data_IF_524842164139
#
_entry.id   IF_524842164139
#
_cell.length_a   1.000
_cell.length_b   1.000
_cell.length_c   1.000
_cell.angle_alpha   90.00
_cell.angle_beta   90.00
_cell.angle_gamma   90.00
#
_symmetry.space_group_name_H-M   'P 1'
#
loop_
_entity.id
_entity.type
_entity.pdbx_description
1 polymer ?
#
# COMPACT_ATOMS: atom_id res chain seq x y z
N UNK A 1 13.84 -2.85 21.09
CA UNK A 1 15.02 -3.49 22.03
C UNK A 1 15.40 -2.79 22.82
N UNK A 2 16.20 -2.21 22.92
CA UNK A 2 16.89 -0.93 23.94
C UNK A 2 15.89 -0.48 24.74
N UNK A 3 14.49 0.20 23.67
CA UNK A 3 13.91 0.99 25.12
C UNK A 3 13.27 0.04 26.31
N UNK A 4 12.95 -1.30 26.21
CA UNK A 4 12.33 -1.81 26.96
C UNK A 4 13.85 -2.30 28.16
N UNK A 5 14.77 -2.06 27.81
CA UNK A 5 15.82 -2.56 28.53
C UNK A 5 16.06 -1.12 29.59
N UNK A 6 15.70 -0.25 28.92
CA UNK A 6 16.16 1.38 30.04
C UNK A 6 14.72 1.45 30.74
N UNK A 7 13.57 1.14 30.33
CA UNK A 7 12.83 0.91 31.25
C UNK A 7 12.78 -0.23 32.50
N UNK A 8 13.26 -0.90 32.62
CA UNK A 8 13.60 -2.01 33.33
C UNK A 8 14.73 -1.49 34.78
N UNK A 9 15.99 -0.37 33.91
CA UNK A 9 16.90 -0.11 34.92
C UNK A 9 16.27 0.59 35.91
N UNK A 10 15.23 1.51 35.99
CA UNK A 10 15.23 2.63 36.85
C UNK A 10 13.94 1.79 38.10
N UNK A 11 13.57 0.61 37.77
CA UNK A 11 12.71 -0.46 38.56
C UNK A 11 13.82 -1.36 39.49
N UNK A 12 14.82 -1.40 38.42
CA UNK A 12 16.34 -2.73 39.20
C UNK A 12 17.08 -1.53 40.47
N UNK A 13 16.81 -0.36 40.11
CA UNK A 13 17.74 0.69 40.90
C UNK A 13 16.76 0.89 42.01
N UNK A 14 15.58 1.31 41.68
CA UNK A 14 14.72 1.27 42.76
C UNK A 14 14.64 0.58 43.57
N UNK A 15 14.37 -0.99 43.53
CA UNK A 15 14.51 -1.96 44.07
C UNK A 15 15.79 -2.18 45.34
N UNK A 16 16.71 -1.37 44.56
CA UNK A 16 18.13 -1.94 44.98
C UNK A 16 18.16 -0.33 46.61
N UNK A 17 17.66 0.66 45.95
CA UNK A 17 17.76 2.00 46.57
C UNK A 17 16.78 1.24 48.07
N UNK A 18 15.66 0.58 47.35
CA UNK A 18 14.11 0.68 48.61
C UNK A 18 15.43 -0.64 49.83
N UNK A 19 16.04 -1.99 49.03
CA UNK A 19 16.93 -2.78 50.33
C UNK A 19 17.70 -2.24 51.14
N UNK A 20 18.21 -0.63 50.29
CA UNK A 20 19.27 0.15 51.20
C UNK A 20 18.79 0.99 52.33
N UNK A 21 17.60 1.38 51.45
CA UNK A 21 16.88 2.46 52.89
C UNK A 21 16.10 1.50 53.58
N UNK A 22 15.80 0.28 53.51
CA UNK A 22 15.38 -0.95 54.43
C UNK A 22 16.58 -1.05 55.36
N UNK A 23 17.47 -1.35 55.23
CA UNK A 23 18.94 -1.99 55.68
C UNK A 23 19.20 -0.84 56.69
N UNK A 24 18.99 0.67 55.76
CA UNK A 24 19.44 1.90 56.64
C UNK A 24 18.57 2.41 57.63
N UNK A 25 17.05 1.96 57.38
CA UNK A 25 16.25 2.03 58.90
C UNK A 25 16.42 1.10 59.70
N UNK A 26 16.67 -0.25 59.44
CA UNK A 26 16.98 -1.14 60.22
C UNK A 26 17.94 -1.16 61.41
N UNK A 27 19.26 -0.78 60.56
CA UNK A 27 20.65 -0.36 61.10
C UNK A 27 20.54 0.75 62.90
N UNK A 28 19.47 1.56 62.03
CA UNK A 28 19.30 3.03 62.56
C UNK A 28 18.62 2.35 64.01
N UNK A 29 17.46 1.65 63.85
CA UNK A 29 16.03 1.23 64.74
C UNK A 29 16.72 0.37 65.67
N UNK A 30 17.69 -0.62 65.22
CA UNK A 30 18.74 -1.54 66.66
C UNK A 30 19.71 -1.11 66.91
N UNK A 31 20.58 0.18 66.66
CA UNK A 31 21.52 0.40 66.89
C UNK A 31 22.72 -0.50 66.68
N UNK A 32 22.61 -1.16 65.59
CA UNK A 32 23.60 -2.51 65.17
C UNK A 32 24.46 -1.54 64.38
N UNK A 33 26.18 -1.65 65.09
CA UNK A 33 27.02 -1.23 64.14
C UNK A 33 27.47 -2.72 62.92
N UNK A 34 27.80 -1.76 61.92
CA UNK A 34 28.73 -2.55 60.75
C UNK A 34 29.40 -3.55 61.00
N UNK A 35 29.91 -3.71 61.70
CA UNK A 35 31.29 -4.44 61.98
C UNK A 35 30.23 -5.99 62.33
N UNK A 36 29.51 -5.46 63.60
CA UNK A 36 28.56 -6.54 64.59
C UNK A 36 27.51 -7.45 63.49
N UNK A 37 26.94 -6.66 62.52
CA UNK A 37 26.34 -7.14 60.89
C UNK A 37 27.44 -8.24 60.26
N UNK A 38 28.23 -7.66 59.91
CA UNK A 38 29.13 -8.93 59.07
C UNK A 38 29.59 -9.68 59.88
N UNK A 39 29.86 -9.89 61.04
CA UNK A 39 30.35 -10.85 62.16
C UNK A 39 29.30 -11.64 62.39
N UNK A 40 27.92 -11.22 62.21
CA UNK A 40 26.65 -12.57 61.78
C UNK A 40 26.54 -12.83 60.38
N UNK A 41 26.53 -12.07 59.60
CA UNK A 41 26.91 -12.56 58.37
C UNK A 41 27.22 -13.94 57.83
N UNK A 42 28.94 -13.59 58.37
CA UNK A 42 29.94 -14.23 58.83
C UNK A 42 29.48 -15.52 59.16
N UNK A 43 28.59 -15.83 60.26
CA UNK A 43 28.05 -16.78 61.54
C UNK A 43 27.02 -17.47 60.79
N UNK A 44 26.75 -16.77 59.70
CA UNK A 44 25.67 -17.87 59.27
C UNK A 44 25.40 -18.25 57.79
N UNK A 45 26.90 -18.30 57.39
CA UNK A 45 27.07 -18.89 56.00
C UNK A 45 26.11 -19.90 55.21
N UNK A 46 26.62 -20.84 56.14
CA UNK A 46 25.25 -22.42 55.72
C UNK A 46 23.71 -21.72 55.21
N UNK A 47 23.08 -20.78 56.32
CA UNK A 47 21.88 -20.54 55.94
C UNK A 47 21.98 -19.57 54.74
N UNK A 48 22.87 -18.62 54.13
CA UNK A 48 22.72 -17.96 53.26
C UNK A 48 23.06 -18.88 51.92
N UNK A 49 23.91 -19.69 51.99
CA UNK A 49 24.06 -20.83 51.09
C UNK A 49 22.22 -21.53 50.73
N UNK A 50 22.03 -22.10 51.65
CA UNK A 50 20.17 -22.70 51.71
C UNK A 50 19.55 -21.53 50.80
N UNK A 51 19.56 -20.24 51.89
CA UNK A 51 18.86 -19.16 51.59
C UNK A 51 18.96 -18.59 49.64
N UNK A 52 20.32 -18.67 49.34
CA UNK A 52 20.26 -18.84 47.64
C UNK A 52 20.09 -19.99 46.93
N UNK A 53 20.18 -21.12 47.60
CA UNK A 53 19.43 -22.28 46.94
C UNK A 53 18.13 -22.01 46.86
N UNK A 54 17.25 -22.22 47.99
CA UNK A 54 16.01 -21.97 48.04
C UNK A 54 15.34 -20.77 46.57
N UNK A 55 16.46 -19.24 46.88
CA UNK A 55 15.86 -18.51 45.97
C UNK A 55 16.26 -18.66 44.41
N UNK A 56 17.31 -19.57 44.10
CA UNK A 56 17.03 -19.97 42.63
C UNK A 56 16.39 -21.01 42.41
N UNK A 57 15.67 -21.88 43.20
CA UNK A 57 14.87 -22.80 42.60
C UNK A 57 13.31 -22.27 42.98
N UNK A 58 12.79 -21.33 43.39
CA UNK A 58 11.62 -20.65 43.69
C UNK A 58 11.31 -19.69 42.46
N UNK A 59 12.62 -18.95 41.89
CA UNK A 59 12.41 -18.17 40.60
C UNK A 59 12.71 -18.54 39.51
N UNK A 60 13.41 -20.10 39.92
CA UNK A 60 13.49 -20.68 38.48
C UNK A 60 12.23 -21.32 37.81
N UNK A 61 11.71 -22.16 39.04
CA UNK A 61 10.21 -22.75 38.85
C UNK A 61 9.45 -21.71 38.20
N UNK A 62 9.45 -20.34 38.88
CA UNK A 62 8.52 -19.74 38.02
C UNK A 62 8.69 -18.29 37.14
N UNK A 63 9.91 -18.92 36.34
CA UNK A 63 10.49 -18.73 35.38
C UNK A 63 10.39 -19.34 34.26
N UNK A 64 10.02 -21.02 34.68
CA UNK A 64 9.88 -22.25 33.89
C UNK A 64 8.49 -21.56 33.47
N UNK A 65 7.14 -21.38 34.69
CA UNK A 65 5.74 -21.30 34.17
C UNK A 65 5.60 -20.51 33.81
N UNK A 66 6.26 -19.05 33.89
CA UNK A 66 6.18 -17.80 32.81
C UNK A 66 6.21 -18.11 31.61
N UNK A 67 7.59 -19.17 31.25
CA UNK A 67 7.96 -19.39 29.49
C UNK A 67 6.98 -20.47 28.84
N UNK A 68 6.25 -21.14 30.00
CA UNK A 68 5.32 -22.30 29.54
C UNK A 68 4.04 -21.18 28.81
N UNK A 69 3.78 -20.46 29.89
CA UNK A 69 2.49 -19.56 29.53
C UNK A 69 3.22 -18.75 28.34
N UNK A 70 4.33 -18.19 28.44
CA UNK A 70 4.02 -17.05 26.83
C UNK A 70 4.33 -17.83 25.67
N UNK A 71 4.56 -19.47 25.74
CA UNK A 71 4.62 -20.03 24.35
C UNK A 71 2.84 -20.24 23.68
N UNK A 72 1.99 -19.62 24.43
CA UNK A 72 0.61 -19.89 24.27
C UNK A 72 0.14 -18.18 24.03
N UNK A 73 0.78 -17.41 24.11
CA UNK A 73 0.44 -15.58 24.33
C UNK A 73 1.18 -15.10 23.47
N UNK A 74 0.70 -14.37 22.11
CA UNK A 74 1.87 -13.21 21.92
C UNK A 74 1.46 -12.48 21.35
N UNK A 75 1.91 -11.09 21.38
CA UNK A 75 1.29 -9.76 21.01
C UNK A 75 2.00 -9.63 19.59
N UNK A 76 1.58 -8.77 18.83
CA UNK A 76 2.51 -7.99 17.80
C UNK A 76 1.78 -6.71 17.20
N UNK A 77 2.66 -5.63 17.15
CA UNK A 77 1.84 -4.40 17.02
C UNK A 77 2.07 -4.11 15.88
N UNK A 78 0.69 -3.63 15.08
CA UNK A 78 0.93 -3.36 13.42
C UNK A 78 1.01 -1.64 13.17
N UNK A 79 1.84 -1.32 13.03
CA UNK A 79 1.78 -0.18 12.77
C UNK A 79 1.71 0.54 11.36
N UNK A 80 0.91 1.69 11.11
CA UNK A 80 0.22 1.74 9.59
C UNK A 80 1.28 3.37 9.43
N UNK A 81 2.19 3.32 8.66
CA UNK A 81 3.43 4.43 7.88
C UNK A 81 2.62 4.71 6.79
N UNK A 82 1.95 4.91 6.49
CA UNK A 82 0.99 5.86 5.35
C UNK A 82 0.45 6.97 5.60
N UNK A 83 0.31 8.03 4.70
CA UNK A 83 0.03 9.70 4.68
C UNK A 83 -1.36 9.60 5.14
N UNK A 84 -2.35 8.21 4.63
CA UNK A 84 -3.81 8.35 5.12
C UNK A 84 -3.80 7.78 6.56
N UNK A 85 -3.16 7.32 7.01
CA UNK A 85 -3.49 6.45 8.39
C UNK A 85 -3.63 7.30 9.51
N UNK A 86 -3.27 8.23 9.31
CA UNK A 86 -3.56 9.70 10.04
C UNK A 86 -4.99 9.65 10.12
N UNK A 87 -5.72 10.03 8.76
CA UNK A 87 -6.82 10.32 8.63
C UNK A 87 -8.20 9.29 8.52
N UNK A 88 -7.36 8.02 9.23
CA UNK A 88 -8.58 6.76 9.88
C UNK A 88 -8.85 6.05 8.10
N UNK A 89 -7.92 6.64 7.37
CA UNK A 89 -7.88 6.10 5.49
C UNK A 89 -6.87 4.86 5.32
N UNK A 90 -7.64 3.71 4.43
CA UNK A 90 -6.83 3.29 3.71
C UNK A 90 -6.23 4.09 2.58
N UNK A 91 -4.97 3.58 2.14
CA UNK A 91 -4.38 3.68 1.07
C UNK A 91 -5.05 4.32 -0.32
N UNK A 92 -6.48 3.65 -0.35
CA UNK A 92 -7.51 4.16 -1.65
C UNK A 92 -8.40 5.20 -0.97
N UNK A 93 -8.47 6.01 0.22
CA UNK A 93 -9.22 6.95 0.52
C UNK A 93 -10.56 5.83 1.71
N UNK A 94 -10.88 5.27 1.52
CA UNK A 94 -11.32 4.36 2.41
C UNK A 94 -11.25 4.45 3.68
N UNK A 95 -12.88 4.23 4.53
CA UNK A 95 -12.48 3.94 6.09
C UNK A 95 -11.77 2.89 6.03
N UNK A 96 -10.78 3.26 7.40
CA UNK A 96 -9.87 2.05 7.83
C UNK A 96 -10.92 1.83 9.19
N UNK A 97 -10.96 0.40 8.89
CA UNK A 97 -11.10 -1.04 9.86
C UNK A 97 -10.12 -1.52 10.30
N UNK A 98 -9.37 -1.25 11.67
CA UNK A 98 -9.15 -1.94 11.91
C UNK A 98 -9.33 -3.73 12.57
N UNK A 99 -11.09 -4.00 12.61
CA UNK A 99 -11.41 -5.43 12.73
C UNK A 99 -10.96 -6.20 11.59
N UNK A 100 -10.33 -5.67 10.47
CA UNK A 100 -10.18 -6.09 9.56
C UNK A 100 -8.90 -6.81 9.63
N UNK A 101 -8.14 -6.88 10.45
CA UNK A 101 -6.88 -7.59 10.50
C UNK A 101 -6.73 -8.76 10.84
N UNK A 102 -7.82 -9.26 11.51
CA UNK A 102 -8.44 -10.67 12.16
C UNK A 102 -9.95 -10.65 11.69
N UNK A 103 -10.45 -10.13 9.88
CA UNK A 103 -11.54 -11.11 9.30
C UNK A 103 -11.18 -12.47 9.08
N UNK A 104 -12.50 -13.18 8.57
CA UNK A 104 -12.45 -14.33 8.27
C UNK A 104 -11.45 -14.67 7.30
N UNK A 105 -11.45 -13.95 6.22
CA UNK A 105 -10.48 -13.90 4.58
C UNK A 105 -8.98 -14.29 4.69
N UNK A 106 -8.50 -13.14 6.11
CA UNK A 106 -7.30 -12.91 7.00
C UNK A 106 -7.03 -14.20 7.77
N UNK A 107 -8.04 -14.53 8.00
CA UNK A 107 -7.78 -15.68 9.24
C UNK A 107 -7.59 -17.02 8.37
N UNK A 108 -8.95 -17.27 7.57
CA UNK A 108 -8.65 -17.76 6.73
C UNK A 108 -7.12 -18.14 5.52
N UNK A 109 -6.63 -17.40 5.33
CA UNK A 109 -5.25 -17.14 4.54
C UNK A 109 -4.01 -17.39 5.25
N UNK A 110 -4.23 -17.11 6.27
CA UNK A 110 -3.55 -17.60 7.47
C UNK A 110 -3.46 -19.13 7.96
N UNK A 111 -4.42 -19.67 7.61
CA UNK A 111 -4.47 -20.73 7.93
C UNK A 111 -3.85 -22.17 6.95
N UNK A 112 -4.46 -21.37 5.61
CA UNK A 112 -4.13 -21.96 4.19
C UNK A 112 -2.13 -21.83 4.62
N UNK A 113 -1.72 -20.64 4.70
CA UNK A 113 -0.43 -20.57 4.53
C UNK A 113 0.42 -21.62 5.84
N UNK A 114 -0.25 -21.38 6.92
CA UNK A 114 0.20 -22.20 8.20
C UNK A 114 -0.17 -23.60 7.50
N UNK A 115 -0.22 -23.85 6.81
CA UNK A 115 -0.86 -25.51 6.84
C UNK A 115 -1.69 -26.16 8.24
N UNK A 116 -2.01 -25.10 9.33
CA UNK A 116 -2.59 -25.81 10.27
C UNK A 116 -3.90 -26.82 10.03
N UNK A 117 -3.77 -28.25 10.32
CA UNK A 117 -4.30 -29.20 10.29
C UNK A 117 -5.27 -29.00 11.46
N UNK A 118 -6.24 -29.39 11.25
CA UNK A 118 -7.52 -29.68 12.47
C UNK A 118 -7.92 -28.15 13.24
N UNK A 119 -7.87 -27.09 12.24
CA UNK A 119 -8.31 -25.92 12.95
C UNK A 119 -9.25 -24.94 12.13
N UNK A 120 -10.16 -24.87 12.80
CA UNK A 120 -11.13 -23.94 11.82
C UNK A 120 -11.21 -22.74 12.03
N UNK A 121 -11.83 -21.81 11.18
CA UNK A 121 -11.45 -20.05 11.16
C UNK A 121 -11.99 -19.83 12.43
N UNK A 122 -13.21 -20.03 12.61
CA UNK A 122 -14.14 -19.84 14.05
C UNK A 122 -13.03 -20.28 15.50
N UNK A 123 -12.37 -21.16 15.28
CA UNK A 123 -11.28 -21.57 16.17
C UNK A 123 -10.05 -20.66 16.63
N UNK A 124 -9.72 -20.57 15.29
CA UNK A 124 -8.19 -20.03 15.34
C UNK A 124 -8.65 -18.31 16.09
N UNK A 125 -9.96 -17.41 15.32
CA UNK A 125 -10.41 -16.48 15.05
C UNK A 125 -10.95 -15.46 16.90
N UNK A 126 -11.71 -17.05 17.76
CA UNK A 126 -11.73 -16.62 19.07
C UNK A 126 -10.42 -16.75 20.30
N UNK A 127 -8.99 -17.14 18.93
CA UNK A 127 -8.18 -16.79 20.03
C UNK A 127 -7.51 -15.28 19.86
N UNK A 128 -7.96 -14.65 18.82
CA UNK A 128 -7.30 -13.23 18.30
C UNK A 128 -7.84 -12.30 18.69
N UNK A 129 -7.54 -11.31 19.17
CA UNK A 129 -8.13 -10.12 19.69
C UNK A 129 -6.96 -8.73 19.02
N UNK A 130 -7.92 -7.63 18.71
CA UNK A 130 -6.90 -6.48 17.95
C UNK A 130 -7.66 -5.47 18.92
N UNK A 131 -6.85 -4.25 18.91
CA UNK A 131 -6.89 -3.15 19.60
C UNK A 131 -6.28 -2.24 19.44
N UNK A 132 -6.35 -0.81 19.21
CA UNK A 132 -5.28 0.41 19.61
C UNK A 132 -4.39 0.62 20.55
N UNK A 133 -3.00 0.27 20.11
CA UNK A 133 -1.88 1.17 20.81
C UNK A 133 -2.35 2.28 21.39
N UNK A 134 -2.55 2.78 22.37
CA UNK A 134 -2.68 4.14 22.81
C UNK A 134 -1.19 4.21 23.78
N UNK A 135 -0.60 5.25 23.16
CA UNK A 135 1.03 5.68 24.67
C UNK A 135 0.17 6.99 24.99
N UNK A 136 -0.17 6.65 26.04
CA UNK A 136 0.07 8.07 27.12
C UNK A 136 -1.53 7.83 28.14
N UNK A 137 -2.11 8.82 29.05
CA UNK A 137 -2.68 8.77 29.66
C UNK A 137 -3.65 8.76 29.26
N UNK A 138 -5.03 8.23 29.06
CA UNK A 138 -5.87 7.22 28.67
C UNK A 138 -6.78 8.27 28.87
N UNK A 139 -7.45 9.42 29.90
CA UNK A 139 -7.96 10.38 30.67
C UNK A 139 -7.99 11.96 29.94
N UNK A 140 -7.05 12.17 29.04
CA UNK A 140 -7.11 13.50 28.50
C UNK A 140 -8.37 13.33 27.55
N UNK A 141 -9.23 13.91 27.63
CA UNK A 141 -10.37 14.48 26.61
C UNK A 141 -10.64 15.18 25.28
N UNK A 142 -9.22 15.80 25.84
CA UNK A 142 -8.73 17.18 25.16
C UNK A 142 -8.12 16.72 23.82
N UNK A 143 -7.23 15.43 23.84
CA UNK A 143 -7.05 14.87 22.84
C UNK A 143 -7.28 13.71 21.71
N UNK A 144 -8.51 14.12 20.71
CA UNK A 144 -8.68 13.37 20.03
C UNK A 144 -7.93 12.53 18.86
N UNK A 145 -7.21 11.50 19.41
CA UNK A 145 -5.54 11.04 18.29
C UNK A 145 -6.34 10.08 17.55
N UNK A 146 -6.39 9.86 16.57
CA UNK A 146 -6.66 8.77 15.96
C UNK A 146 -4.90 7.66 15.78
N UNK A 147 -5.33 6.35 15.91
CA UNK A 147 -4.10 5.66 16.45
C UNK A 147 -4.46 4.83 15.15
N UNK A 148 -2.49 4.79 14.96
CA UNK A 148 -2.19 4.46 13.29
C UNK A 148 -0.93 3.01 13.88
N UNK A 149 -1.43 2.72 15.19
CA UNK A 149 -0.77 1.73 15.94
C UNK A 149 -1.81 0.77 16.74
N UNK A 150 -1.93 -0.78 16.50
CA UNK A 150 -2.45 -1.63 16.88
C UNK A 150 -2.14 -3.29 17.51
N UNK A 151 -2.85 -3.36 18.18
CA UNK A 151 -1.86 -4.66 18.81
C UNK A 151 -2.93 -5.82 19.03
N UNK A 152 -2.45 -6.75 18.09
CA UNK A 152 -2.76 -8.05 17.86
C UNK A 152 -2.34 -8.89 18.76
N UNK A 153 -3.20 -9.75 19.81
CA UNK A 153 -2.72 -10.73 20.24
C UNK A 153 -3.40 -12.24 20.11
N UNK A 154 -2.91 -13.03 20.13
CA UNK A 154 -2.73 -14.12 20.41
C UNK A 154 -2.96 -15.00 21.73
N UNK A 155 -3.69 -15.76 22.05
CA UNK A 155 -3.73 -16.39 23.33
C UNK A 155 -5.28 -17.94 22.45
N UNK A 156 -3.82 -19.00 23.20
CA UNK A 156 -4.36 -19.96 22.75
C UNK A 156 -5.14 -20.79 23.50
N UNK A 157 -6.34 -21.66 22.51
CA UNK A 157 -7.45 -22.15 23.40
C UNK A 157 -6.79 -23.63 23.31
N UNK A 158 -7.48 -24.48 23.83
CA UNK A 158 -7.42 -25.76 23.98
C UNK A 158 -7.67 -26.69 22.41
N UNK A 159 -8.10 -26.05 21.21
CA UNK A 159 -8.02 -26.80 20.37
C UNK A 159 -6.99 -25.85 19.27
N UNK A 160 -5.96 -24.82 19.80
CA UNK A 160 -5.12 -24.36 19.42
C UNK A 160 -3.68 -24.42 20.24
N UNK A 161 -3.46 -24.72 21.37
CA UNK A 161 -2.50 -24.75 21.93
C UNK A 161 -1.52 -25.62 21.45
N UNK A 162 -1.66 -26.73 20.46
CA UNK A 162 0.13 -27.01 19.55
C UNK A 162 0.70 -26.54 18.77
N UNK A 163 -0.40 -25.25 18.30
CA UNK A 163 0.20 -24.19 17.79
C UNK A 163 1.30 -23.13 18.18
N UNK A 164 2.26 -23.54 17.38
CA UNK A 164 3.45 -21.94 18.06
C UNK A 164 2.50 -20.44 17.39
N UNK A 165 2.60 -20.06 19.05
CA UNK A 165 1.73 -18.88 18.80
C UNK A 165 2.76 -17.62 18.05
N UNK A 166 3.83 -17.90 18.47
CA UNK A 166 5.15 -16.59 17.43
C UNK A 166 4.73 -16.93 16.00
N UNK A 167 4.44 -18.17 15.27
CA UNK A 167 3.87 -18.30 13.97
C UNK A 167 3.01 -17.86 13.21
N UNK A 168 1.73 -18.11 14.85
CA UNK A 168 0.53 -18.00 14.25
C UNK A 168 0.40 -16.59 14.11
N UNK A 169 0.54 -15.63 14.91
CA UNK A 169 0.63 -14.00 14.95
C UNK A 169 1.74 -13.78 13.74
N UNK A 170 2.73 -14.04 13.02
CA UNK A 170 3.45 -13.82 11.76
C UNK A 170 2.43 -13.61 10.97
N UNK A 171 2.03 -15.40 10.66
CA UNK A 171 0.77 -15.90 9.21
C UNK A 171 -0.49 -14.65 8.99
N UNK A 172 -0.99 -14.22 10.34
CA UNK A 172 -1.64 -13.33 10.81
C UNK A 172 -1.80 -12.35 10.16
N UNK A 173 -0.27 -11.63 10.73
CA UNK A 173 0.48 -9.99 9.80
C UNK A 173 0.64 -10.69 8.39
N UNK A 174 1.22 -11.41 8.25
CA UNK A 174 1.55 -11.69 6.82
C UNK A 174 0.29 -11.98 5.84
N UNK A 175 -0.66 -12.66 6.03
CA UNK A 175 -2.25 -12.76 5.54
C UNK A 175 -2.63 -11.45 5.65
N UNK A 176 -3.05 -11.08 6.58
CA UNK A 176 -3.46 -9.21 6.62
C UNK A 176 -2.74 -8.31 5.15
N UNK A 177 -1.42 -8.48 5.31
CA UNK A 177 -0.99 -7.35 4.44
C UNK A 177 -1.04 -7.84 3.09
N UNK A 178 -0.96 -9.08 2.43
CA UNK A 178 -1.53 -9.17 1.64
C UNK A 178 -2.91 -9.14 1.16
N UNK A 179 -3.54 -9.34 1.77
CA UNK A 179 -5.58 -9.28 2.07
C UNK A 179 -5.46 -7.55 1.86
N UNK A 180 -4.86 -6.91 2.59
CA UNK A 180 -4.43 -5.32 2.68
C UNK A 180 -3.91 -4.76 1.15
N UNK A 181 -2.87 -5.30 0.42
CA UNK A 181 -3.04 -5.06 -0.84
C UNK A 181 -4.12 -5.51 -1.73
N UNK A 182 -4.46 -6.91 -1.95
CA UNK A 182 -5.33 -6.84 -2.67
C UNK A 182 -6.81 -6.25 -2.60
N UNK A 183 -7.10 -5.54 -1.36
CA UNK A 183 -8.12 -4.79 -1.46
C UNK A 183 -8.05 -3.44 -1.57
N UNK A 184 -7.04 -2.85 -1.10
CA UNK A 184 -6.89 -1.28 -0.82
C UNK A 184 -5.47 -1.03 -1.67
N UNK A 185 -4.94 -1.45 -2.25
CA UNK A 185 -3.74 -0.82 -3.32
C UNK A 185 -3.23 -1.95 -4.74
N UNK A 186 -4.28 -2.44 -4.91
CA UNK A 186 -4.50 -3.34 -6.24
C UNK A 186 -5.23 -2.74 -7.02
N UNK A 187 -5.09 -1.76 -7.50
CA UNK A 187 -5.77 -1.01 -8.59
C UNK A 187 -5.71 -1.08 -9.79
N UNK A 188 -5.47 -2.64 -10.25
CA UNK A 188 -5.06 -3.48 -11.76
C UNK A 188 -6.19 -3.05 -12.49
N UNK A 189 -6.39 -1.46 -13.05
CA UNK A 189 -7.31 -1.19 -13.91
C UNK A 189 -7.09 -2.18 -15.34
N UNK A 190 -5.91 -2.80 -15.38
CA UNK A 190 -6.02 -3.48 -16.32
C UNK A 190 -6.19 -4.63 -16.25
N UNK A 191 -7.03 -5.30 -15.19
CA UNK A 191 -7.73 -6.90 -14.83
C UNK A 191 -8.63 -6.51 -15.29
N UNK A 192 -9.64 -5.28 -15.40
CA UNK A 192 -10.95 -4.83 -15.87
C UNK A 192 -11.26 -5.14 -17.53
N UNK A 193 -10.68 -6.11 -17.75
CA UNK A 193 -10.80 -6.96 -19.01
C UNK A 193 -12.58 -6.94 -19.03
N UNK A 194 -13.53 -6.19 -20.37
CA UNK A 194 -14.20 -6.54 -21.04
C UNK A 194 -14.09 -7.80 -21.33
N UNK A 195 -15.02 -9.59 -21.92
CA UNK A 195 -14.37 -10.27 -22.22
C UNK A 195 -13.76 -9.79 -23.72
N UNK A 196 -12.99 -10.26 -23.82
CA UNK A 196 -12.67 -10.30 -25.20
C UNK A 196 -12.85 -10.73 -26.29
N UNK A 197 -13.15 -9.63 -27.72
CA UNK A 197 -14.04 -10.04 -28.30
C UNK A 197 -13.30 -11.03 -29.15
N UNK A 198 -14.50 -11.70 -30.47
CA UNK A 198 -14.17 -12.55 -30.66
C UNK A 198 -13.77 -12.47 -32.58
N UNK A 199 -12.06 -12.41 -32.88
CA UNK A 199 -12.07 -11.65 -33.71
C UNK A 199 -12.03 -12.44 -34.73
N UNK A 200 -12.77 -13.39 -35.10
CA UNK A 200 -13.74 -14.25 -36.23
C UNK A 200 -14.67 -12.98 -36.78
N UNK A 201 -15.55 -11.95 -35.80
CA UNK A 201 -16.43 -11.53 -36.47
C UNK A 201 -16.56 -10.35 -36.57
N UNK A 202 -14.34 -9.67 -36.29
CA UNK A 202 -14.03 -8.10 -36.96
C UNK A 202 -12.93 -8.09 -37.61
N UNK A 203 -13.74 -7.17 -38.36
CA UNK A 203 -12.66 -6.45 -39.64
C UNK A 203 -10.81 -6.67 -38.90
N UNK A 204 -10.56 -6.60 -39.77
CA UNK A 204 -8.86 -6.53 -39.71
C UNK A 204 -8.23 -5.65 -38.88
N UNK A 205 -8.85 -4.04 -39.38
CA UNK A 205 -8.58 -3.05 -39.03
C UNK A 205 -9.19 -2.64 -37.94
N UNK A 206 -10.25 -2.98 -37.53
CA UNK A 206 -10.62 -2.79 -36.56
C UNK A 206 -9.80 -3.72 -35.32
N UNK A 207 -9.49 -4.87 -35.43
CA UNK A 207 -8.50 -5.63 -35.08
C UNK A 207 -7.44 -5.10 -34.67
N UNK A 208 -6.71 -4.18 -35.40
CA UNK A 208 -5.90 -3.61 -35.01
C UNK A 208 -5.80 -2.40 -33.96
N UNK A 209 -7.28 -1.84 -34.43
CA UNK A 209 -7.70 -0.48 -33.62
C UNK A 209 -7.82 -1.33 -32.12
N UNK A 210 -8.38 -2.24 -31.76
CA UNK A 210 -8.47 -3.21 -30.73
C UNK A 210 -7.20 -3.97 -30.11
N UNK A 211 -6.18 -4.25 -30.74
CA UNK A 211 -4.93 -4.55 -30.19
C UNK A 211 -3.87 -3.07 -30.22
N UNK A 212 -4.28 -2.50 -30.71
CA UNK A 212 -3.33 -1.23 -30.24
C UNK A 212 -3.56 0.17 -28.96
N UNK A 213 -5.29 -0.48 -28.91
CA UNK A 213 -6.01 0.00 -27.57
C UNK A 213 -5.41 -0.52 -26.59
N UNK A 214 -5.68 -1.53 -26.18
CA UNK A 214 -4.76 -3.03 -25.49
C UNK A 214 -3.52 -2.48 -25.15
N UNK A 215 -2.60 -2.22 -25.80
CA UNK A 215 -1.50 -2.45 -25.84
C UNK A 215 -0.88 -0.71 -25.02
N UNK A 216 -1.98 0.43 -25.45
CA UNK A 216 -1.56 1.63 -24.77
C UNK A 216 -2.11 1.42 -23.48
N UNK A 217 -3.66 0.91 -23.01
CA UNK A 217 -3.91 0.35 -21.77
C UNK A 217 -2.87 -0.09 -20.76
N UNK A 218 -1.75 -1.33 -21.35
CA UNK A 218 -0.75 -1.85 -20.65
C UNK A 218 0.58 -0.61 -20.35
N UNK A 219 0.55 0.50 -21.81
CA UNK A 219 1.60 1.74 -21.46
C UNK A 219 0.94 2.63 -20.52
N UNK A 220 0.16 3.29 -20.53
CA UNK A 220 -0.62 3.77 -19.35
C UNK A 220 -0.47 3.36 -18.38
N UNK A 221 -0.59 2.14 -17.93
CA UNK A 221 -0.69 2.21 -16.21
C UNK A 221 0.81 1.54 -15.99
N UNK A 222 2.02 1.39 -16.88
CA UNK A 222 3.30 0.85 -16.63
C UNK A 222 3.94 3.03 -16.25
N UNK A 223 3.51 3.47 -17.67
CA UNK A 223 4.19 4.91 -16.87
C UNK A 223 3.14 5.55 -16.06
N UNK A 224 2.35 5.27 -15.20
CA UNK A 224 1.35 5.53 -14.39
C UNK A 224 2.53 4.91 -12.83
N UNK A 225 2.43 3.79 -13.30
CA UNK A 225 3.86 3.06 -12.68
C UNK A 225 4.63 3.52 -11.93
N UNK A 226 5.35 3.67 -12.96
CA UNK A 226 6.51 4.82 -13.25
C UNK A 226 7.21 5.84 -12.40
N UNK A 227 5.96 6.88 -12.58
CA UNK A 227 5.63 8.00 -12.02
C UNK A 227 5.37 7.99 -10.55
N UNK A 228 5.08 7.11 -10.11
CA UNK A 228 5.02 7.03 -8.34
C UNK A 228 6.12 6.22 -8.06
N UNK A 229 7.10 5.49 -8.90
CA UNK A 229 7.83 4.36 -8.54
C UNK A 229 9.26 4.75 -8.91
N UNK A 230 9.82 5.92 -9.14
CA UNK A 230 11.44 6.22 -9.90
C UNK A 230 12.40 5.58 -9.44
N UNK A 231 12.47 4.93 -7.83
CA UNK A 231 13.66 3.98 -7.71
C UNK A 231 13.14 2.78 -7.75
N UNK A 232 12.23 2.24 -7.76
CA UNK A 232 11.70 0.79 -7.79
C UNK A 232 12.59 -0.17 -9.44
N UNK A 233 13.57 -1.49 -8.51
CA UNK A 233 13.40 -2.32 -9.29
C UNK A 233 12.91 -3.76 -8.67
N UNK A 234 12.17 -4.27 -10.20
CA UNK A 234 11.88 -5.80 -10.03
C UNK A 234 12.70 -6.48 -9.66
N UNK A 235 12.10 -7.70 -9.09
CA UNK A 235 13.12 -8.79 -8.37
C UNK A 235 13.81 -9.16 -9.44
N UNK A 236 13.52 -8.99 -11.25
CA UNK A 236 13.97 -9.29 -12.34
C UNK A 236 15.23 -8.51 -13.00
N UNK A 237 15.72 -7.17 -11.92
CA UNK A 237 16.60 -6.42 -12.36
C UNK A 237 15.96 -5.11 -13.57
N UNK A 238 14.79 -4.99 -13.81
CA UNK A 238 13.37 -4.01 -14.78
C UNK A 238 12.92 -3.17 -13.96
N UNK A 239 12.89 -1.59 -14.60
CA UNK A 239 11.95 -0.58 -14.05
C UNK A 239 10.55 -0.73 -14.65
N UNK A 240 8.98 0.10 -14.30
CA UNK A 240 8.54 0.00 -15.58
C UNK A 240 8.69 0.79 -16.84
N UNK A 241 9.31 1.64 -16.59
CA UNK A 241 10.08 2.65 -17.93
C UNK A 241 10.76 1.62 -18.75
N UNK A 242 11.86 0.57 -18.15
CA UNK A 242 12.15 -0.41 -19.14
C UNK A 242 11.16 -1.19 -19.86
N UNK A 243 10.19 -1.89 -18.89
CA UNK A 243 9.15 -2.79 -19.74
C UNK A 243 8.53 -1.94 -20.71
N UNK A 244 7.59 -0.70 -20.35
CA UNK A 244 7.12 0.01 -20.98
C UNK A 244 8.18 0.65 -21.97
N UNK A 245 8.94 0.56 -22.46
CA UNK A 245 9.90 0.74 -23.17
C UNK A 245 9.73 -0.47 -24.62
N UNK A 246 10.17 -1.57 -23.81
CA UNK A 246 9.75 -2.81 -24.68
C UNK A 246 8.59 -2.79 -25.25
N UNK A 247 7.24 -2.93 -24.56
CA UNK A 247 5.69 -3.04 -25.00
C UNK A 247 5.60 -2.35 -26.49
N UNK A 248 6.00 -0.56 -25.81
CA UNK A 248 5.94 0.53 -26.99
C UNK A 248 6.74 0.45 -28.18
N UNK A 249 7.83 -0.27 -28.27
CA UNK A 249 8.61 -0.82 -29.42
C UNK A 249 7.56 -2.22 -29.87
N UNK A 250 7.19 -2.99 -29.41
CA UNK A 250 6.61 -4.26 -29.66
C UNK A 250 5.18 -3.41 -30.27
N UNK A 251 4.50 -2.11 -29.93
CA UNK A 251 2.97 -1.68 -30.42
C UNK A 251 3.89 -1.05 -31.85
N UNK A 252 4.65 -0.38 -31.91
CA UNK A 252 5.50 0.37 -32.95
C UNK A 252 5.60 -0.40 -33.89
N UNK A 253 6.41 -2.19 -33.79
CA UNK A 253 6.83 -2.78 -34.77
C UNK A 253 5.77 -3.90 -35.44
N UNK A 254 5.29 -4.24 -34.73
CA UNK A 254 4.19 -5.49 -34.88
C UNK A 254 2.70 -5.13 -34.98
N UNK A 255 2.48 -4.15 -34.48
CA UNK A 255 1.06 -3.63 -34.95
C UNK A 255 1.25 -2.39 -36.30
N UNK A 256 1.82 -1.51 -35.79
CA UNK A 256 1.55 -0.41 -36.75
C UNK A 256 2.50 -0.71 -37.86
N UNK A 257 4.04 -0.96 -38.05
CA UNK A 257 4.52 -1.21 -39.00
C UNK A 257 4.15 -2.97 -39.59
N UNK A 258 4.20 -3.94 -38.85
CA UNK A 258 4.14 -5.00 -39.69
C UNK A 258 1.95 -5.61 -40.23
N UNK A 259 1.67 -5.46 -38.89
CA UNK A 259 0.18 -5.74 -38.97
C UNK A 259 -0.89 -4.63 -40.00
N UNK A 260 -0.78 -3.71 -39.78
CA UNK A 260 -1.29 -2.51 -40.09
C UNK A 260 -0.53 -2.15 -41.67
N UNK A 261 -0.11 -2.68 -41.84
CA UNK A 261 1.09 -2.68 -43.00
C UNK A 261 0.65 -3.58 -44.13
N UNK A 262 0.49 -4.86 -43.59
CA UNK A 262 0.58 -5.93 -44.24
C UNK A 262 -0.87 -5.86 -44.75
N UNK A 263 -2.02 -5.68 -43.60
CA UNK A 263 -3.47 -5.26 -44.02
C UNK A 263 -3.69 -4.17 -45.46
N UNK A 264 -3.02 -3.09 -45.38
CA UNK A 264 -3.47 -1.89 -46.38
C UNK A 264 -2.73 -2.33 -47.61
N UNK A 265 -1.53 -3.15 -47.22
CA UNK A 265 -0.95 -3.42 -48.75
C UNK A 265 -1.02 -4.30 -49.36
N UNK A 266 -2.08 -5.68 -48.91
CA UNK A 266 -3.18 -6.66 -49.68
C UNK A 266 -4.31 -6.64 -49.37
N UNK A 267 -4.96 -5.30 -48.85
CA UNK A 267 -6.62 -5.09 -49.17
C UNK A 267 -7.19 -5.93 -48.02
N UNK A 268 -6.55 -6.31 -47.27
CA UNK A 268 -7.14 -7.47 -46.31
C UNK A 268 -8.05 -7.23 -45.71
N UNK A 269 -9.94 -7.50 -45.58
CA UNK A 269 -11.12 -7.41 -45.03
C UNK A 269 -11.91 -9.12 -45.44
N UNK A 270 -13.10 -8.84 -44.44
CA UNK A 270 -13.60 -9.67 -43.82
C UNK A 270 -14.81 -9.60 -45.46
N UNK A 271 -15.53 -8.21 -45.09
CA UNK A 271 -15.97 -7.75 -45.70
C UNK A 271 -15.83 -6.54 -46.70
N UNK A 272 -15.02 -6.27 -47.52
CA UNK A 272 -14.11 -5.29 -48.26
C UNK A 272 -15.54 -4.22 -48.49
N UNK A 273 -16.32 -4.37 -49.30
CA UNK A 273 -17.56 -3.37 -49.76
C UNK A 273 -18.13 -3.19 -48.58
N UNK A 274 -18.60 -3.82 -47.39
CA UNK A 274 -19.15 -3.58 -46.51
C UNK A 274 -17.96 -2.51 -44.81
N UNK A 275 -16.64 -2.64 -45.39
CA UNK A 275 -16.06 -2.13 -44.72
C UNK A 275 -15.66 -0.35 -45.29
N UNK A 276 -15.74 -0.66 -46.77
CA UNK A 276 -15.85 0.72 -47.25
C UNK A 276 -16.85 1.45 -47.07
N UNK A 277 -17.91 0.85 -47.17
CA UNK A 277 -19.42 1.97 -47.06
C UNK A 277 -19.27 1.98 -45.52
N UNK A 278 -19.09 1.53 -44.42
CA UNK A 278 -18.95 2.25 -43.17
C UNK A 278 -18.20 3.21 -43.08
N UNK A 279 -16.67 2.74 -43.59
CA UNK A 279 -15.56 4.24 -43.41
C UNK A 279 -15.92 5.27 -44.37
N UNK A 280 -17.10 5.43 -45.29
CA UNK A 280 -17.42 6.39 -46.45
C UNK A 280 -18.57 6.69 -45.29
N UNK A 281 -19.38 6.17 -44.31
CA UNK A 281 -20.33 6.59 -43.91
C UNK A 281 -20.08 7.50 -42.08
N UNK A 282 -18.78 6.96 -42.14
CA UNK A 282 -17.95 7.45 -40.81
C UNK A 282 -17.70 8.71 -41.18
N UNK A 283 -17.29 8.88 -42.19
CA UNK A 283 -16.60 10.03 -42.82
C UNK A 283 -17.62 11.12 -43.13
N UNK A 284 -18.88 11.05 -43.77
CA UNK A 284 -19.82 12.06 -43.91
C UNK A 284 -19.77 12.45 -42.30
N UNK A 285 -20.57 11.56 -41.13
CA UNK A 285 -20.47 12.06 -40.08
C UNK A 285 -19.63 13.09 -39.14
N UNK A 286 -18.58 12.15 -39.63
CA UNK A 286 -17.23 13.40 -39.10
C UNK A 286 -16.87 14.66 -39.60
N UNK A 287 -17.78 15.07 -41.12
CA UNK A 287 -17.67 16.05 -41.77
C UNK A 287 -18.74 17.11 -41.16
N UNK A 288 -19.99 16.61 -40.96
CA UNK A 288 -20.92 17.28 -40.30
C UNK A 288 -20.61 17.92 -39.12
N UNK A 289 -19.72 17.44 -38.66
CA UNK A 289 -18.91 17.27 -36.96
C UNK A 289 -18.25 18.74 -37.62
N UNK A 290 -17.08 18.27 -38.32
CA UNK A 290 -16.24 19.42 -38.55
C UNK A 290 -17.21 20.88 -39.35
N UNK A 291 -18.24 20.68 -40.03
CA UNK A 291 -18.39 22.03 -40.56
C UNK A 291 -19.47 22.69 -38.73
N UNK A 292 -19.58 22.16 -38.53
CA UNK A 292 -20.63 22.62 -37.01
C UNK A 292 -19.27 23.12 -36.40
N UNK A 293 -18.48 22.61 -35.88
CA UNK A 293 -17.25 23.04 -35.19
C UNK A 293 -16.61 24.11 -36.30
N UNK A 294 -16.55 24.36 -37.44
CA UNK A 294 -15.96 25.56 -38.02
C UNK A 294 -16.98 26.96 -37.80
N UNK A 295 -18.51 26.32 -38.15
CA UNK A 295 -19.50 27.42 -37.51
C UNK A 295 -19.22 28.04 -36.01
N UNK A 296 -19.47 27.04 -35.54
CA UNK A 296 -18.68 27.55 -33.88
C UNK A 296 -17.26 28.16 -34.14
N UNK A 297 -16.58 27.89 -34.41
CA UNK A 297 -15.00 28.91 -34.85
C UNK A 297 -15.37 30.05 -35.13
N UNK A 298 -15.90 30.15 -36.26
CA UNK A 298 -16.33 31.64 -37.12
C UNK A 298 -17.04 32.43 -36.05
N UNK A 299 -18.32 32.31 -35.21
CA UNK A 299 -18.95 32.60 -34.42
C UNK A 299 -18.40 33.17 -33.37
N UNK A 300 -17.28 32.28 -32.86
CA UNK A 300 -16.33 32.79 -31.75
C UNK A 300 -15.57 33.79 -32.28
N UNK A 301 -14.65 34.06 -33.87
CA UNK A 301 -14.09 34.59 -33.93
C UNK A 301 -14.68 36.25 -34.49
N UNK A 302 -15.96 36.29 -34.81
CA UNK A 302 -17.04 37.37 -34.81
C UNK A 302 -17.10 38.18 -33.23
N UNK A 303 -17.36 36.81 -32.76
CA UNK A 303 -17.56 37.65 -31.49
C UNK A 303 -16.43 38.53 -30.98
N UNK A 304 -15.25 38.07 -31.24
CA UNK A 304 -13.93 38.04 -30.58
C UNK A 304 -13.45 39.88 -31.18
N UNK A 305 -14.29 39.88 -32.77
CA UNK A 305 -13.71 41.17 -33.25
C UNK A 305 -14.89 42.17 -32.79
N UNK A 306 -15.80 41.76 -32.34
CA UNK A 306 -17.50 42.86 -32.40
C UNK A 306 -16.43 43.60 -30.76
N UNK A 307 -16.12 42.59 -29.94
CA UNK A 307 -15.39 42.85 -28.51
C UNK A 307 -14.22 43.64 -28.70
N UNK A 308 -13.48 43.31 -29.85
CA UNK A 308 -11.67 44.47 -29.79
C UNK A 308 -12.82 45.92 -30.42
N UNK A 309 -13.69 46.43 -31.38
CA UNK A 309 -14.32 47.14 -31.50
C UNK A 309 -14.81 48.11 -30.82
N UNK A 310 -15.74 47.34 -29.84
CA UNK A 310 -16.30 48.04 -28.90
C UNK A 310 -15.39 48.42 -27.88
N UNK A 311 -14.39 47.36 -27.03
CA UNK A 311 -13.47 48.14 -26.11
C UNK A 311 -12.32 49.10 -26.52
N UNK A 312 -12.14 49.49 -27.58
CA UNK A 312 -12.03 50.39 -27.64
C UNK A 312 -12.43 51.96 -26.89
N UNK A 313 -13.48 51.89 -26.61
CA UNK A 313 -14.24 52.84 -25.48
C UNK A 313 -14.00 53.14 -24.65
N UNK A 314 -12.85 53.89 -24.29
CA UNK A 314 -12.40 54.39 -22.60
C UNK A 314 -13.40 54.46 -22.00
N UNK A 315 -14.12 53.06 -20.69
CA UNK A 315 -14.85 53.87 -19.51
C UNK A 315 -14.30 54.19 -19.02
N UNK A 316 -14.31 55.41 -18.77
CA UNK A 316 -13.16 56.09 -17.11
C UNK A 316 -14.84 56.03 -16.05
N UNK A 317 -14.32 55.52 -14.98
CA UNK A 317 -15.42 55.09 -14.37
C UNK A 317 -14.90 56.20 -12.80
N UNK A 318 -15.10 56.87 -12.25
CA UNK A 318 -14.53 58.13 -11.84
C UNK A 318 -14.89 57.17 -10.61
N UNK A 319 -13.56 57.42 -9.53
CA UNK A 319 -13.95 56.75 -8.31
C UNK A 319 -14.09 57.64 -7.15
N UNK A 320 -14.72 57.80 -6.51
CA UNK A 320 -15.77 59.08 -5.51
C UNK A 320 -14.80 58.80 -4.15
N UNK A 321 -12.96 58.52 -4.07
CA UNK A 321 -12.65 58.60 -2.80
C UNK A 321 -11.16 59.68 -2.77
N UNK A 322 -11.55 60.53 -3.70
CA UNK A 322 -11.34 62.24 -3.57
C UNK A 322 -9.55 61.71 -4.11
N UNK A 323 -9.29 60.94 -4.52
CA UNK A 323 -7.56 60.38 -4.62
C UNK A 323 -7.29 60.82 -6.40
N UNK A 324 -8.14 60.90 -7.28
CA UNK A 324 -7.76 61.18 -8.53
C UNK A 324 -7.30 60.12 -9.43
N UNK A 325 -7.36 58.41 -8.64
CA UNK A 325 -7.10 58.05 -9.49
C UNK A 325 -8.31 56.84 -10.50
N UNK A 326 -8.22 57.17 -11.64
CA UNK A 326 -8.81 56.42 -12.48
C UNK A 326 -8.34 54.69 -12.97
N UNK A 327 -9.57 54.03 -12.03
CA UNK A 327 -9.28 52.49 -12.54
C UNK A 327 -9.63 52.22 -14.26
N UNK A 328 -8.56 51.70 -14.85
CA UNK A 328 -9.72 51.04 -16.54
C UNK A 328 -9.85 49.40 -15.82
N UNK A 329 -11.05 48.99 -15.80
CA UNK A 329 -11.49 48.03 -15.54
C UNK A 329 -11.79 47.25 -16.77
N UNK A 330 -10.55 46.56 -17.54
CA UNK A 330 -10.72 45.43 -18.77
C UNK A 330 -10.96 44.46 -18.51
N UNK A 331 -12.19 44.86 -18.72
CA UNK A 331 -12.65 43.29 -18.45
C UNK A 331 -12.45 41.99 -19.88
N UNK A 332 -11.51 41.46 -19.48
CA UNK A 332 -10.70 40.56 -20.54
C UNK A 332 -11.46 39.36 -20.34
N UNK A 333 -12.34 39.27 -19.09
CA UNK A 333 -12.60 37.97 -19.41
C UNK A 333 -13.63 37.23 -20.59
N UNK A 334 -14.46 37.70 -20.95
CA UNK A 334 -15.07 37.30 -22.22
C UNK A 334 -14.43 37.14 -23.42
N UNK A 335 -13.09 37.69 -23.70
CA UNK A 335 -12.23 37.54 -24.79
C UNK A 335 -11.46 36.30 -24.66
N UNK A 336 -10.64 36.21 -23.25
CA UNK A 336 -10.24 35.32 -23.32
C UNK A 336 -10.95 33.57 -23.21
N UNK A 337 -11.82 33.89 -22.67
CA UNK A 337 -13.08 32.54 -22.60
C UNK A 337 -13.72 32.03 -24.07
N UNK A 338 -13.69 33.14 -24.93
CA UNK A 338 -14.14 32.96 -26.36
C UNK A 338 -12.77 32.24 -26.87
N UNK A 339 -11.43 32.63 -26.81
CA UNK A 339 -10.09 32.56 -27.63
C UNK A 339 -9.99 30.99 -27.06
N UNK A 340 -10.61 30.74 -26.12
CA UNK A 340 -10.26 29.15 -25.57
C UNK A 340 -11.17 28.08 -26.24
N UNK A 341 -12.72 28.91 -26.01
CA UNK A 341 -13.32 27.80 -26.90
C UNK A 341 -12.96 27.67 -28.61
N UNK A 342 -12.64 29.01 -29.21
CA UNK A 342 -11.98 28.68 -30.59
C UNK A 342 -10.81 28.34 -30.72
N UNK A 343 -9.79 28.29 -29.88
CA UNK A 343 -9.16 27.26 -30.16
C UNK A 343 -8.92 25.93 -29.83
N UNK A 344 -10.06 25.62 -29.27
CA UNK A 344 -10.88 24.21 -28.94
C UNK A 344 -11.77 23.70 -29.88
N UNK A 345 -12.11 24.21 -31.10
CA UNK A 345 -12.98 24.35 -31.82
C UNK A 345 -12.03 23.70 -33.43
N UNK A 346 -10.92 24.85 -32.80
CA UNK A 346 -9.82 24.89 -34.05
C UNK A 346 -9.23 23.22 -34.31
N UNK A 347 -9.01 22.91 -32.94
CA UNK A 347 -8.28 21.74 -32.66
C UNK A 347 -9.54 20.44 -33.05
N UNK A 348 -10.65 20.70 -33.04
CA UNK A 348 -11.52 19.66 -32.85
C UNK A 348 -11.29 19.66 -34.95
N UNK A 349 -11.59 20.67 -35.43
CA UNK A 349 -11.60 20.65 -36.78
C UNK A 349 -10.28 20.00 -37.51
N UNK A 350 -9.57 20.05 -36.84
CA UNK A 350 -7.76 19.44 -37.30
C UNK A 350 -7.98 18.03 -36.93
N UNK A 351 -8.59 17.54 -36.18
CA UNK A 351 -8.65 16.25 -35.46
C UNK A 351 -9.66 15.44 -36.79
N UNK A 352 -10.58 16.41 -36.78
CA UNK A 352 -11.73 15.61 -37.81
C UNK A 352 -10.99 15.38 -39.06
N UNK A 353 -10.26 16.41 -39.88
CA UNK A 353 -10.04 16.55 -41.27
C UNK A 353 -8.98 15.43 -40.97
N UNK A 354 -7.76 15.30 -40.06
CA UNK A 354 -7.06 13.91 -39.94
C UNK A 354 -7.72 12.90 -40.17
N UNK A 355 -8.96 12.79 -39.44
CA UNK A 355 -9.67 11.08 -39.13
C UNK A 355 -10.10 11.00 -40.38
N UNK A 356 -10.44 11.89 -41.27
CA UNK A 356 -11.45 12.11 -42.67
C UNK A 356 -9.87 11.47 -43.57
N UNK A 357 -8.91 11.96 -43.27
CA UNK A 357 -7.71 11.93 -44.39
C UNK A 357 -7.46 10.51 -43.92
N UNK A 358 -6.98 9.61 -42.76
CA UNK A 358 -7.15 8.59 -42.51
C UNK A 358 -8.05 7.27 -42.97
N UNK A 359 -9.20 7.58 -42.97
CA UNK A 359 -10.07 6.91 -43.48
C UNK A 359 -10.02 6.97 -45.06
N UNK A 360 -10.03 8.08 -45.68
CA UNK A 360 -9.71 7.91 -47.09
C UNK A 360 -8.77 7.11 -48.01
N UNK A 361 -7.23 7.09 -46.76
CA UNK A 361 -5.95 6.43 -46.98
C UNK A 361 -6.54 4.73 -46.96
N UNK A 362 -7.28 4.67 -45.92
CA UNK A 362 -7.81 2.78 -45.81
C UNK A 362 -8.27 2.70 -46.92
N UNK A 363 -9.57 3.62 -47.49
CA UNK A 363 -10.57 3.39 -48.33
C UNK A 363 -9.83 3.00 -49.75
N UNK A 364 -8.83 4.30 -50.22
CA UNK A 364 -8.12 4.23 -51.36
C UNK A 364 -7.08 2.87 -51.38
N UNK A 365 -6.66 2.49 -50.32
CA UNK A 365 -5.48 1.13 -50.20
C UNK A 365 -6.56 0.15 -50.42
N UNK A 366 -7.22 -0.41 -49.79
CA UNK A 366 -8.52 -1.28 -49.89
C UNK A 366 -9.13 -1.55 -51.41
N UNK A 367 -9.51 -0.21 -51.89
CA UNK A 367 -9.87 -0.71 -53.42
C UNK A 367 -9.05 -0.65 -54.36
N UNK A 368 -7.57 -0.11 -54.19
CA UNK A 368 -6.69 -0.72 -55.04
C UNK A 368 -5.89 -2.03 -55.14
N UNK A 369 -6.11 -2.74 -53.78
CA UNK A 369 -5.26 -4.08 -53.48
C UNK A 369 -6.27 -5.03 -53.76
N UNK A 370 -5.20 -6.24 -54.94
CA UNK A 370 -6.01 -7.70 -55.36
C UNK A 370 -6.22 -8.24 -54.01
N UNK A 371 -6.98 -9.22 -54.02
CA UNK A 371 -7.44 -10.19 -52.93
C UNK A 371 -6.15 -11.24 -52.90
N UNK A 372 -5.64 -11.55 -52.12
CA UNK A 372 -4.55 -12.49 -51.54
C UNK A 372 -5.23 -13.70 -50.70
N UNK A 373 -5.73 -14.48 -50.44
CA UNK A 373 -5.99 -15.60 -49.52
C UNK A 373 -4.55 -15.97 -49.12
N UNK A 374 -3.25 -16.02 -49.14
CA UNK A 374 -2.38 -16.43 -48.40
C UNK A 374 -2.35 -15.60 -47.51
N UNK A 375 -2.55 -13.85 -47.87
CA UNK A 375 -2.10 -12.49 -47.30
C UNK A 375 -3.29 -12.61 -45.68
N UNK A 376 -4.17 -13.48 -45.74
CA UNK A 376 -5.58 -13.19 -44.88
C UNK A 376 -4.73 -14.59 -43.67
N UNK A 377 -4.50 -15.86 -43.99
CA UNK A 377 -3.71 -16.43 -43.32
C UNK A 377 -2.20 -15.80 -42.53
N UNK A 378 -1.36 -14.99 -42.83
CA UNK A 378 -0.34 -14.49 -42.35
C UNK A 378 -1.01 -13.35 -41.58
N UNK A 379 -2.02 -12.39 -41.73
CA UNK A 379 -2.29 -11.43 -41.44
C UNK A 379 -3.20 -12.35 -39.73
N UNK A 380 -4.15 -13.61 -39.73
CA UNK A 380 -4.62 -13.86 -38.30
C UNK A 380 -3.73 -14.77 -37.75
N UNK A 381 -2.43 -15.32 -38.89
CA UNK A 381 -1.38 -15.34 -37.87
C UNK A 381 -0.57 -14.68 -36.89
N UNK A 382 0.02 -13.51 -37.54
CA UNK A 382 0.03 -12.51 -36.98
C UNK A 382 -0.67 -12.09 -35.76
N UNK A 383 -2.18 -11.71 -35.53
CA UNK A 383 -2.86 -11.57 -34.72
C UNK A 383 -2.88 -12.59 -33.76
N UNK A 384 -2.76 -13.92 -33.61
CA UNK A 384 -3.06 -14.72 -32.71
C UNK A 384 -1.47 -14.23 -31.94
N UNK A 385 -0.49 -13.80 -32.74
CA UNK A 385 1.09 -13.75 -31.92
C UNK A 385 1.10 -12.55 -31.21
N UNK A 386 0.64 -11.47 -31.70
CA UNK A 386 0.43 -10.32 -31.04
C UNK A 386 -0.61 -10.19 -29.81
N UNK A 387 -1.90 -11.13 -30.03
CA UNK A 387 -2.65 -11.11 -29.12
C UNK A 387 -1.76 -11.66 -27.76
N UNK A 388 -1.17 -12.86 -27.83
CA UNK A 388 -1.03 -13.49 -26.56
C UNK A 388 0.62 -12.91 -26.52
N UNK A 389 1.30 -11.85 -27.04
CA UNK A 389 2.03 -11.02 -26.98
C UNK A 389 1.98 -9.87 -25.97
N UNK A 390 0.72 -9.29 -26.06
CA UNK A 390 -0.10 -8.94 -25.27
C UNK A 390 -0.58 -9.03 -23.77
N UNK A 391 -0.99 -10.43 -23.94
CA UNK A 391 -1.37 -11.14 -22.70
C UNK A 391 -0.06 -11.23 -21.94
N UNK A 392 1.04 -11.56 -22.57
CA UNK A 392 2.38 -11.88 -22.01
C UNK A 392 2.81 -10.51 -20.70
N UNK A 393 3.27 -9.12 -22.01
CA UNK A 393 3.12 -7.93 -21.53
C UNK A 393 2.40 -7.43 -20.19
N UNK A 394 0.97 -7.71 -20.46
CA UNK A 394 0.03 -7.59 -19.43
C UNK A 394 0.01 -8.24 -18.38
N UNK A 395 0.79 -9.59 -18.06
CA UNK A 395 0.76 -10.44 -17.13
C UNK A 395 2.57 -10.01 -16.26
N UNK A 396 3.03 -9.19 -17.34
CA UNK A 396 4.55 -9.11 -16.67
C UNK A 396 4.04 -7.77 -16.25
N UNK A 397 3.63 -6.52 -16.19
CA UNK A 397 3.10 -5.90 -16.05
C UNK A 397 2.07 -5.83 -14.58
N UNK A 398 1.57 -6.79 -14.50
CA UNK A 398 0.43 -6.87 -12.97
C UNK A 398 1.47 -7.39 -12.53
N UNK A 399 2.75 -8.67 -12.39
CA UNK A 399 3.53 -8.63 -11.98
C UNK A 399 4.55 -8.15 -11.08
N UNK A 400 4.88 -6.92 -12.25
CA UNK A 400 5.89 -6.06 -11.52
C UNK A 400 4.78 -4.90 -10.67
N UNK A 401 3.73 -4.51 -10.51
CA UNK A 401 2.86 -3.80 -10.03
C UNK A 401 2.66 -4.74 -8.34
N UNK A 402 2.58 -5.97 -8.52
CA UNK A 402 2.38 -6.88 -7.26
C UNK A 402 3.60 -6.67 -6.61
N UNK A 403 4.66 -7.15 -7.54
CA UNK A 403 6.33 -6.52 -6.44
C UNK A 403 6.25 -4.99 -5.63
N UNK A 404 5.81 -4.03 -6.39
CA UNK A 404 5.94 -2.83 -6.71
C UNK A 404 4.85 -2.34 -4.80
N UNK A 405 4.17 -3.31 -5.24
CA UNK A 405 2.65 -2.90 -3.80
C UNK A 405 3.46 -3.55 -2.82
N UNK A 406 3.83 -5.18 -3.10
CA UNK A 406 4.64 -5.81 -2.02
C UNK A 406 6.01 -4.99 -0.98
N UNK A 407 6.53 -4.53 -2.34
CA UNK A 407 7.90 -3.50 -1.62
C UNK A 407 7.13 -2.24 -0.33
N UNK A 408 6.31 -1.49 -1.30
CA UNK A 408 5.71 -0.54 -0.58
C UNK A 408 5.25 -0.69 0.89
N UNK A 409 4.30 -1.76 0.83
CA UNK A 409 3.16 -2.54 2.11
C UNK A 409 4.56 -3.03 2.86
N UNK A 410 5.16 -3.51 2.82
CA UNK A 410 6.75 -3.24 3.90
C UNK A 410 7.08 -2.48 4.37
N UNK A 411 6.94 -1.52 3.82
CA UNK A 411 7.50 0.17 4.53
C UNK A 411 5.77 0.38 5.45
N UNK A 412 5.07 0.63 4.47
CA UNK A 412 3.55 1.38 5.03
C UNK A 412 3.15 0.72 6.06
N UNK A 413 3.26 -1.05 6.34
CA UNK A 413 2.38 -1.42 7.27
C UNK A 413 3.94 -2.74 8.11
N UNK A 414 4.46 -1.99 9.06
CA UNK A 414 5.12 -2.33 10.15
C UNK A 414 4.56 -3.42 11.07
N UNK A 415 5.20 -4.80 11.14
CA UNK A 415 5.29 -5.10 12.21
C UNK A 415 6.21 -5.50 13.17
N UNK A 416 5.88 -6.03 14.73
CA UNK A 416 6.69 -5.58 15.46
C UNK A 416 6.35 -6.71 16.38
N UNK A 417 6.65 -8.04 16.28
CA UNK A 417 6.45 -9.32 17.71
C UNK A 417 7.27 -9.11 18.44
N UNK A 418 6.27 -9.39 19.90
CA UNK A 418 7.07 -9.22 20.96
C UNK A 418 6.74 -10.76 21.74
N UNK A 419 7.62 -11.76 21.40
CA UNK A 419 7.74 -12.79 21.93
C UNK A 419 8.92 -12.77 23.10
N UNK A 420 8.30 -13.47 24.00
CA UNK A 420 9.34 -13.46 25.06
C UNK A 420 10.06 -14.31 25.29
N UNK A 421 11.73 -13.91 24.85
CA UNK A 421 12.70 -14.92 24.50
C UNK A 421 13.15 -15.39 25.75
N UNK A 422 13.83 -16.80 25.95
CA UNK A 422 14.25 -17.43 27.11
C UNK A 422 15.35 -16.34 27.87
N UNK A 423 16.30 -15.63 26.79
CA UNK A 423 16.75 -14.77 27.53
C UNK A 423 16.93 -13.56 28.17
N UNK A 424 15.61 -13.02 28.01
CA UNK A 424 14.86 -12.17 28.41
C UNK A 424 14.43 -12.43 29.54
N UNK A 425 13.86 -13.60 29.84
CA UNK A 425 13.06 -14.39 31.08
C UNK A 425 14.09 -15.10 32.40
N UNK A 426 15.68 -15.67 31.59
CA UNK A 426 16.67 -15.79 32.39
C UNK A 426 17.01 -14.27 32.98
N UNK A 427 17.16 -13.42 32.23
CA UNK A 427 17.66 -12.19 33.37
C UNK A 427 16.74 -11.66 34.14
N UNK A 428 15.35 -11.79 33.94
CA UNK A 428 14.27 -11.60 34.77
C UNK A 428 14.43 -12.39 36.02
N UNK A 429 14.64 -13.99 35.72
CA UNK A 429 14.79 -14.99 36.72
C UNK A 429 16.02 -14.72 37.55
N UNK A 430 17.03 -14.23 37.04
CA UNK A 430 18.14 -14.12 37.83
C UNK A 430 18.02 -12.72 38.88
N UNK A 431 17.63 -11.48 38.52
CA UNK A 431 17.30 -10.51 38.69
C UNK A 431 16.72 -10.60 40.26
N UNK A 432 15.19 -11.31 39.96
CA UNK A 432 14.49 -12.39 40.97
C UNK A 432 14.93 -12.63 42.37
N UNK A 433 16.18 -13.91 41.66
CA UNK A 433 16.58 -14.71 42.64
C UNK A 433 17.37 -14.04 43.34
N UNK A 434 18.22 -12.54 43.00
CA UNK A 434 19.28 -11.80 43.87
C UNK A 434 18.53 -10.79 44.89
N UNK A 435 16.79 -10.61 44.31
CA UNK A 435 15.88 -9.87 45.07
C UNK A 435 15.96 -10.36 46.53
N UNK A 436 15.15 -11.84 45.93
CA UNK A 436 14.92 -12.82 46.83
C UNK A 436 15.57 -12.89 48.11
N UNK A 437 17.14 -13.64 47.59
CA UNK A 437 18.76 -13.78 48.14
C UNK A 437 18.60 -12.47 49.38
N UNK A 438 18.47 -11.12 49.10
CA UNK A 438 18.95 -10.02 50.05
C UNK A 438 17.81 -9.89 50.95
N UNK A 439 16.61 -10.36 50.44
CA UNK A 439 15.15 -10.49 50.99
C UNK A 439 15.34 -11.24 52.07
N UNK A 440 15.83 -12.52 52.11
CA UNK A 440 15.94 -13.92 52.89
C UNK A 440 17.17 -13.64 53.75
N UNK A 441 18.32 -13.03 53.21
CA UNK A 441 19.38 -13.28 54.31
C UNK A 441 19.08 -12.07 55.30
N UNK A 442 18.06 -10.85 54.88
CA UNK A 442 18.18 -9.83 55.66
C UNK A 442 16.93 -10.45 57.16
N UNK A 443 15.93 -11.01 56.23
CA UNK A 443 14.98 -11.52 57.46
C UNK A 443 15.45 -12.67 58.66
N UNK A 444 16.63 -13.59 58.05
CA UNK A 444 17.57 -14.57 58.80
C UNK A 444 18.28 -13.72 59.59
N UNK A 445 19.10 -13.29 59.25
CA UNK A 445 20.05 -12.42 60.11
C UNK A 445 19.50 -11.30 61.19
N UNK A 446 18.27 -11.24 60.71
CA UNK A 446 17.49 -10.02 61.78
C UNK A 446 16.54 -10.89 62.89
N UNK A 447 16.55 -12.54 62.33
CA UNK A 447 16.35 -13.29 63.43
C UNK A 447 17.37 -13.59 64.73
N UNK A 448 18.48 -13.65 64.52
CA UNK A 448 19.95 -13.62 65.61
C UNK A 448 20.18 -12.65 66.17
N UNK A 449 19.65 -11.15 66.19
CA UNK A 449 19.72 -10.18 66.52
C UNK A 449 19.03 -10.38 68.11
N UNK A 450 19.72 -9.83 69.57
CA UNK A 450 18.87 -10.07 70.61
C UNK A 450 17.75 -9.32 70.47
N UNK A 451 16.67 -9.60 70.71
CA UNK A 451 15.33 -8.98 71.08
C UNK A 451 15.89 -7.94 72.45
N UNK A 452 15.99 -6.62 72.33
CA UNK A 452 16.34 -5.61 72.88
C UNK A 452 15.38 -5.24 73.61
#
# INVERSE_FOLDING_TARGET
MVSSLLQKIPVAIAGLLLVVAVLTIYFRSKNVTRSEFFKILKSTKLLQVWTLIFAIVLTSVFGVFNYIKSKHFVTAVVALNYSEASQAQNSNGTRYNMSEIICDEVVEKAIEMGAFENVTTKQLKNCLSVYPYVQGDVNDESNYHISTEFVVEYNASKHTEHLNAENVILLITSAYKEYYIEKYTDNFSITSQEEKPDFSQMEYMDIVSYLSKETTSVLNYLYGMAQKSQSFVTENNTTFNSIAGKVYQFKEIQIEQNLRSLILQYGIARDKSGYIDRLSYQNQNIDFDREKNVASYDLCNDAISMYAEEMTRVVLVPTWDGSGKYYMGRTKVGIDELSVMATSFSNNIASNEKEIMENELVINKMKKAAEDDTANAQADALIASIDQSIDNFTAEAIKAGREYSNYTMNQCIAVSVYSTSLLSQLKTVVMFALLAYVALTLVSVSKKFPKS
#
